data_IF_829425169606
#
_entry.id   IF_829425169606
#
_cell.length_a   1.000
_cell.length_b   1.000
_cell.length_c   1.000
_cell.angle_alpha   90.00
_cell.angle_beta   90.00
_cell.angle_gamma   90.00
#
_symmetry.space_group_name_H-M   'P 1'
#
loop_
_entity.id
_entity.type
_entity.pdbx_description
1 polymer ?
#
# COMPACT_ATOMS: atom_id res chain seq x y z
N UNK A 1 -2.08 -5.43 17.97
CA UNK A 1 -1.22 -4.28 17.05
C UNK A 1 -1.80 -3.95 15.73
N UNK A 2 -2.33 -2.95 15.54
CA UNK A 2 -3.46 -2.29 14.46
C UNK A 2 -2.43 -1.74 13.58
N UNK A 3 -3.08 -2.30 12.27
CA UNK A 3 -2.22 -1.08 10.99
C UNK A 3 -3.59 -0.80 10.29
N UNK A 4 -3.56 0.70 10.00
CA UNK A 4 -4.27 0.99 8.82
C UNK A 4 -3.90 0.95 7.20
N UNK A 5 -4.39 0.95 6.42
CA UNK A 5 -4.06 1.08 4.90
C UNK A 5 -5.24 2.05 4.23
N UNK A 6 -4.22 2.80 3.20
CA UNK A 6 -4.96 3.70 2.41
C UNK A 6 -4.29 3.62 1.11
N UNK A 7 -5.09 4.04 0.46
CA UNK A 7 -4.83 4.32 -1.04
C UNK A 7 -5.02 5.97 -2.15
N UNK A 8 -4.46 5.71 -2.79
CA UNK A 8 -5.50 6.78 -3.96
C UNK A 8 -5.95 8.19 -3.52
N UNK A 9 -4.78 9.19 -2.66
CA UNK A 9 -4.74 10.21 -2.03
C UNK A 9 -5.13 11.39 -2.90
N UNK A 10 -4.27 10.97 -4.10
CA UNK A 10 -4.54 12.19 -5.14
C UNK A 10 -4.17 13.74 -4.74
N UNK A 11 -3.31 13.96 -3.81
CA UNK A 11 -3.30 15.49 -3.41
C UNK A 11 -4.09 15.86 -2.16
N UNK A 12 -5.25 15.20 -1.61
CA UNK A 12 -6.26 15.39 -0.93
C UNK A 12 -6.36 15.29 0.44
N UNK A 13 -6.28 16.19 1.48
CA UNK A 13 -6.26 15.72 3.38
C UNK A 13 -7.24 14.96 3.40
N UNK A 14 -7.48 14.33 4.53
CA UNK A 14 -9.12 13.74 4.97
C UNK A 14 -8.60 13.80 6.21
N UNK A 15 -9.16 14.68 6.71
CA UNK A 15 -9.51 15.15 8.92
C UNK A 15 -9.93 13.57 9.09
N UNK A 16 -10.87 13.27 8.66
CA UNK A 16 -11.20 12.28 9.12
C UNK A 16 -10.31 10.99 9.24
N UNK A 17 -9.13 10.91 8.67
CA UNK A 17 -8.28 10.13 8.44
C UNK A 17 -7.35 10.10 10.14
N UNK A 18 -7.52 11.18 10.32
CA UNK A 18 -6.17 11.80 11.35
C UNK A 18 -7.13 11.59 12.73
N UNK A 19 -8.52 11.79 12.81
CA UNK A 19 -9.27 11.74 13.80
C UNK A 19 -9.42 10.05 13.61
N UNK A 20 -9.45 9.09 12.62
CA UNK A 20 -9.96 7.71 13.05
C UNK A 20 -8.14 7.03 13.66
N UNK A 21 -7.08 7.45 12.96
CA UNK A 21 -6.24 7.16 13.58
C UNK A 21 -6.05 7.12 14.70
N UNK A 22 -6.23 8.39 15.49
CA UNK A 22 -6.28 8.77 17.47
C UNK A 22 -6.91 7.76 18.15
N UNK A 23 -7.97 7.70 17.17
CA UNK A 23 -9.39 7.17 18.21
C UNK A 23 -9.00 5.81 17.97
N UNK A 24 -8.68 5.06 17.07
CA UNK A 24 -8.38 3.55 17.15
C UNK A 24 -7.46 2.97 17.33
N UNK A 25 -6.30 3.77 18.41
CA UNK A 25 -5.34 3.70 18.67
C UNK A 25 -4.31 2.11 17.72
N UNK A 26 -3.89 3.01 16.37
CA UNK A 26 -3.28 2.67 15.14
C UNK A 26 -1.55 2.75 15.45
N UNK A 27 -0.95 1.28 14.94
CA UNK A 27 0.55 1.79 15.12
C UNK A 27 0.88 1.64 14.47
N UNK A 28 0.41 2.06 12.70
CA UNK A 28 1.28 1.88 11.70
C UNK A 28 -0.27 2.18 10.31
N UNK A 29 0.23 3.26 9.91
CA UNK A 29 -0.38 3.44 8.27
C UNK A 29 0.37 3.03 7.36
N UNK A 30 -0.08 2.61 6.24
CA UNK A 30 0.18 1.91 4.83
C UNK A 30 -0.14 2.38 3.70
N UNK A 31 0.66 3.01 2.98
CA UNK A 31 -0.02 3.93 1.73
C UNK A 31 -0.08 3.08 0.57
N UNK A 32 -0.80 2.82 0.01
CA UNK A 32 -0.59 1.66 -1.17
C UNK A 32 -0.52 2.43 -2.31
N UNK A 33 0.21 3.90 -2.31
CA UNK A 33 0.45 4.71 -3.57
C UNK A 33 -0.31 5.94 -3.99
N UNK A 34 -0.43 6.76 -5.04
CA UNK A 34 -0.44 7.61 -5.64
C UNK A 34 -1.33 8.84 -4.73
N UNK A 35 -0.38 9.13 -3.98
CA UNK A 35 -0.37 10.29 -2.92
C UNK A 35 -0.60 11.87 -3.58
N UNK A 36 -0.06 11.44 -4.86
CA UNK A 36 -0.12 13.21 -5.64
C UNK A 36 -0.98 12.56 -7.33
N UNK A 37 -0.84 13.38 -7.49
CA UNK A 37 -1.43 13.57 -9.07
C UNK A 37 -0.68 14.52 -10.44
N UNK A 38 -0.04 13.36 -11.02
CA UNK A 38 0.90 14.24 -12.09
C UNK A 38 -0.08 15.12 -12.96
N UNK A 39 -1.31 15.39 -12.73
CA UNK A 39 -2.44 16.31 -13.29
C UNK A 39 -2.67 17.03 -12.18
N UNK A 40 -2.13 17.73 -11.32
CA UNK A 40 -2.25 18.84 -10.48
C UNK A 40 -1.46 19.54 -10.69
N UNK A 41 -1.59 20.73 -11.14
CA UNK A 41 -0.64 21.83 -11.50
C UNK A 41 -0.79 23.09 -11.05
N UNK A 42 -1.79 23.28 -10.10
CA UNK A 42 -1.71 24.24 -9.02
C UNK A 42 -0.77 24.29 -8.43
N UNK A 43 0.28 23.12 -7.94
CA UNK A 43 1.32 23.58 -7.21
C UNK A 43 2.00 22.34 -7.26
N UNK A 44 3.57 22.22 -6.96
CA UNK A 44 4.58 21.00 -7.42
C UNK A 44 3.98 19.83 -6.48
N UNK A 45 3.60 18.67 -7.01
CA UNK A 45 3.05 17.21 -6.63
C UNK A 45 4.24 17.05 -5.45
N UNK A 46 5.28 17.31 -5.46
CA UNK A 46 6.23 16.65 -4.53
C UNK A 46 6.22 17.78 -2.90
N UNK A 47 5.15 18.55 -2.98
CA UNK A 47 5.37 19.38 -2.14
C UNK A 47 4.18 19.26 -1.44
N UNK A 48 3.33 18.02 -1.62
CA UNK A 48 2.23 18.00 -0.85
C UNK A 48 2.78 17.05 0.31
N UNK A 49 3.78 16.21 -0.53
CA UNK A 49 4.07 14.47 0.79
C UNK A 49 4.51 15.05 1.85
N UNK A 50 5.35 15.81 2.30
CA UNK A 50 5.96 16.31 3.21
C UNK A 50 4.88 16.52 4.26
N UNK A 51 4.73 17.88 4.22
CA UNK A 51 3.37 17.99 5.19
C UNK A 51 2.42 17.35 5.36
N UNK A 52 1.90 16.59 4.31
CA UNK A 52 0.69 15.68 4.50
C UNK A 52 1.34 13.98 5.34
N UNK A 53 2.44 14.02 4.87
CA UNK A 53 3.30 12.91 5.94
C UNK A 53 3.29 12.87 7.47
N UNK A 54 3.92 14.31 7.31
CA UNK A 54 4.19 15.07 9.11
C UNK A 54 3.30 15.35 9.71
N UNK A 55 2.22 15.93 8.98
CA UNK A 55 0.79 16.11 9.64
C UNK A 55 0.25 15.05 10.46
N UNK A 56 0.42 13.39 9.98
CA UNK A 56 -0.05 12.13 10.07
C UNK A 56 0.91 11.71 11.29
N UNK A 57 2.32 12.50 11.34
CA UNK A 57 2.84 11.43 12.15
C UNK A 57 3.02 12.53 13.69
N UNK A 58 2.95 13.52 13.95
CA UNK A 58 2.65 15.07 14.87
C UNK A 58 1.58 14.45 14.77
N UNK A 59 0.66 14.41 14.60
CA UNK A 59 -0.69 14.47 15.19
C UNK A 59 -1.33 12.89 15.57
N UNK A 60 -1.46 12.13 14.68
CA UNK A 60 -1.43 10.90 15.50
C UNK A 60 -0.12 9.71 15.86
N UNK A 61 0.75 10.07 16.02
CA UNK A 61 2.17 9.14 16.40
C UNK A 61 1.79 7.79 15.93
N UNK A 62 1.99 7.61 14.61
CA UNK A 62 1.58 6.37 14.13
C UNK A 62 3.00 6.63 13.24
N UNK A 63 3.72 4.93 12.80
CA UNK A 63 4.68 5.02 11.88
C UNK A 63 3.99 4.87 10.23
N UNK A 64 4.61 5.46 9.71
CA UNK A 64 4.33 5.55 8.19
C UNK A 64 5.33 4.44 7.02
N UNK A 65 4.64 3.47 6.24
CA UNK A 65 4.90 2.74 5.29
C UNK A 65 4.41 3.44 3.96
N UNK A 66 4.90 3.53 2.68
CA UNK A 66 4.62 4.09 1.76
C UNK A 66 5.08 3.87 0.75
N UNK A 67 4.51 3.14 -0.82
CA UNK A 67 4.81 3.04 -2.02
C UNK A 67 4.51 3.99 -2.74
N UNK A 68 5.00 4.60 -4.20
CA UNK A 68 4.22 4.71 -5.07
C UNK A 68 3.50 4.52 -5.20
N UNK A 69 2.56 5.08 -6.53
CA UNK A 69 1.79 5.10 -7.25
C UNK A 69 2.00 4.92 -8.85
N UNK A 70 1.07 4.85 -9.80
CA UNK A 70 1.67 5.45 -10.61
C UNK A 70 1.34 6.50 -11.37
N UNK A 71 0.60 7.30 -10.54
CA UNK A 71 0.45 9.06 -10.80
C UNK A 71 1.58 10.24 -9.93
N UNK A 72 2.18 9.30 -9.09
CA UNK A 72 3.14 9.92 -8.32
C UNK A 72 4.39 9.58 -9.70
N UNK A 73 5.21 11.60 -9.16
CA UNK A 73 6.45 11.69 -10.13
C UNK A 73 7.92 11.21 -9.86
N UNK A 74 8.63 10.83 -10.56
CA UNK A 74 9.89 10.48 -10.27
C UNK A 74 10.04 11.46 -9.23
N UNK A 75 10.99 10.89 -8.14
CA UNK A 75 11.61 11.70 -6.99
C UNK A 75 10.45 11.34 -5.47
N UNK A 76 8.94 10.83 -5.88
CA UNK A 76 8.25 10.49 -4.68
C UNK A 76 8.77 9.58 -3.50
N UNK A 77 9.84 8.49 -3.59
CA UNK A 77 10.73 7.97 -3.03
C UNK A 77 11.46 8.87 -1.87
N UNK A 78 11.92 10.07 -2.16
CA UNK A 78 12.94 10.56 -1.48
C UNK A 78 12.07 11.73 -0.65
N UNK A 79 10.89 12.39 -1.33
CA UNK A 79 9.84 13.02 -0.43
C UNK A 79 9.38 12.06 0.38
N UNK A 80 8.96 11.40 0.23
CA UNK A 80 8.48 10.23 1.77
C UNK A 80 9.66 10.02 2.74
N UNK A 81 10.58 9.53 2.48
CA UNK A 81 11.80 9.82 3.17
C UNK A 81 12.29 10.91 4.00
N UNK A 82 12.10 12.15 3.52
CA UNK A 82 12.39 13.03 4.02
C UNK A 82 10.79 13.64 4.93
N UNK A 83 10.17 13.09 5.11
CA UNK A 83 8.62 13.46 5.82
C UNK A 83 9.43 12.87 7.37
N UNK A 84 8.17 13.16 8.13
CA UNK A 84 8.48 12.56 9.45
C UNK A 84 9.23 13.54 10.25
N UNK A 85 9.25 13.43 11.37
CA UNK A 85 10.27 13.79 12.38
C UNK A 85 11.67 12.73 12.46
N UNK A 86 13.06 13.10 12.76
CA UNK A 86 14.37 12.81 12.62
C UNK A 86 14.19 11.20 13.85
N UNK A 87 13.03 11.26 15.02
CA UNK A 87 12.89 10.38 15.80
C UNK A 87 11.78 9.47 14.97
N UNK A 88 10.81 9.18 14.32
CA UNK A 88 9.85 8.73 13.25
C UNK A 88 9.78 8.97 12.08
N UNK A 89 10.95 8.76 10.96
CA UNK A 89 10.77 9.17 9.69
C UNK A 89 9.48 8.24 9.20
N UNK A 90 9.48 8.79 8.13
CA UNK A 90 8.53 7.93 6.87
C UNK A 90 9.29 6.78 6.40
N UNK A 91 8.63 5.92 5.84
CA UNK A 91 9.86 4.66 4.87
C UNK A 91 9.27 4.56 3.64
N UNK A 92 10.01 4.57 2.46
CA UNK A 92 9.25 4.22 1.53
C UNK A 92 10.08 2.86 0.64
N UNK A 93 8.73 2.07 0.97
CA UNK A 93 8.72 0.50 0.99
C UNK A 93 9.08 0.22 -0.43
N UNK A 94 9.36 1.00 -1.83
CA UNK A 94 9.49 0.52 -3.10
C UNK A 94 10.61 -0.01 -3.27
N UNK A 95 10.27 -0.97 -3.48
CA UNK A 95 12.03 -2.19 -3.96
C UNK A 95 12.47 -2.67 -2.22
N UNK A 96 11.10 -2.50 -1.47
CA UNK A 96 12.12 -2.84 -0.24
C UNK A 96 10.90 -4.00 0.97
N UNK A 97 11.74 -4.62 2.34
CA UNK A 97 11.98 -5.74 2.96
C UNK A 97 11.90 -5.11 4.11
N UNK A 98 11.06 -4.83 5.17
CA UNK A 98 11.33 -4.53 6.65
C UNK A 98 10.81 -4.98 7.38
N UNK A 99 10.88 -5.50 8.80
CA UNK A 99 10.57 -6.64 9.67
C UNK A 99 9.88 -5.09 10.44
N UNK A 100 8.54 -5.25 11.14
CA UNK A 100 7.87 -4.22 12.10
C UNK A 100 7.20 -4.96 13.14
N UNK A 101 8.06 -5.14 14.32
CA UNK A 101 7.65 -6.00 15.13
C UNK A 101 7.10 -7.47 14.69
N UNK A 102 5.68 -7.95 14.77
CA UNK A 102 5.65 -9.40 14.44
C UNK A 102 4.76 -9.44 12.99
N UNK A 103 5.23 -8.73 12.39
CA UNK A 103 4.90 -8.57 10.74
C UNK A 103 6.31 -8.20 9.95
N UNK A 104 5.94 -8.70 8.79
CA UNK A 104 6.75 -8.28 7.54
C UNK A 104 6.19 -7.76 6.41
N UNK A 105 7.07 -6.07 5.90
CA UNK A 105 6.38 -5.37 4.90
C UNK A 105 7.15 -5.42 3.94
N UNK A 106 6.58 -5.76 2.52
CA UNK A 106 7.21 -6.04 1.41
C UNK A 106 6.58 -5.11 0.35
N UNK A 107 7.32 -4.61 -0.05
CA UNK A 107 6.79 -3.11 -0.83
C UNK A 107 6.93 -2.83 -2.48
N UNK A 108 6.19 -2.69 -3.69
CA UNK A 108 6.32 -2.62 -4.68
C UNK A 108 5.23 -1.59 -5.06
N UNK A 109 6.05 -0.25 -6.01
CA UNK A 109 5.09 0.70 -6.60
C UNK A 109 5.29 0.73 -7.50
N UNK A 110 3.80 1.95 -8.31
CA UNK A 110 3.90 1.96 -10.02
C UNK A 110 2.75 0.52 -10.12
N UNK A 111 2.29 0.98 -11.34
CA UNK A 111 1.29 -0.11 -11.83
C UNK A 111 1.68 -1.24 -13.82
N UNK A 112 1.23 -1.67 -13.72
CA UNK A 112 1.05 -2.24 -15.07
C UNK A 112 0.30 -1.46 -16.33
N UNK A 113 0.83 -1.07 -17.64
CA UNK A 113 0.12 -0.06 -18.47
C UNK A 113 -1.13 0.09 -18.49
N UNK A 114 -1.80 1.21 -18.09
CA UNK A 114 -3.09 1.63 -18.44
C UNK A 114 -3.30 2.66 -19.55
N UNK A 115 -4.40 3.39 -20.38
CA UNK A 115 -5.01 4.10 -21.30
C UNK A 115 -3.87 5.28 -20.93
N UNK A 116 -4.02 5.62 -19.91
CA UNK A 116 -3.40 7.22 -19.40
C UNK A 116 -2.08 7.62 -19.39
N UNK A 117 -1.34 6.41 -19.99
CA UNK A 117 0.40 6.49 -19.79
C UNK A 117 0.80 7.38 -18.74
N UNK A 118 0.91 7.15 -17.36
CA UNK A 118 1.15 7.49 -16.26
C UNK A 118 2.67 7.99 -16.35
N UNK A 119 3.28 8.34 -15.16
CA UNK A 119 4.66 8.31 -15.25
C UNK A 119 5.23 7.29 -14.07
N UNK A 120 4.51 6.29 -13.44
CA UNK A 120 4.62 5.21 -12.91
C UNK A 120 4.56 4.05 -13.49
N UNK A 121 3.82 4.29 -14.69
CA UNK A 121 3.40 2.80 -15.24
C UNK A 121 5.07 1.68 -15.87
N UNK A 122 4.86 0.67 -15.47
CA UNK A 122 5.65 -0.14 -15.99
C UNK A 122 5.50 -1.54 -16.20
N UNK A 123 6.14 -2.43 -17.24
CA UNK A 123 5.85 -4.04 -17.70
C UNK A 123 5.64 -4.45 -16.69
N UNK A 124 4.30 -4.84 -17.04
CA UNK A 124 4.14 -6.14 -16.43
C UNK A 124 5.14 -7.70 -15.42
N UNK A 125 5.87 -7.76 -17.02
CA UNK A 125 6.46 -8.54 -16.65
C UNK A 125 8.01 -7.89 -15.81
N UNK A 126 8.19 -7.30 -15.69
CA UNK A 126 9.42 -6.14 -14.67
C UNK A 126 8.49 -6.50 -13.20
N UNK A 127 7.47 -6.04 -13.45
CA UNK A 127 6.56 -6.07 -11.82
C UNK A 127 6.51 -7.53 -11.19
N UNK A 128 6.55 -8.69 -12.06
CA UNK A 128 6.66 -10.14 -11.99
C UNK A 128 7.95 -10.23 -11.16
N UNK A 129 8.77 -10.19 -11.93
CA UNK A 129 10.33 -9.95 -11.48
C UNK A 129 10.57 -9.50 -10.56
N UNK A 130 10.29 -7.99 -10.22
CA UNK A 130 10.50 -7.27 -8.89
C UNK A 130 9.88 -8.01 -7.37
N UNK A 131 8.66 -8.23 -7.77
CA UNK A 131 7.47 -9.04 -6.70
C UNK A 131 8.23 -10.49 -6.14
N UNK A 132 8.60 -10.94 -7.40
CA UNK A 132 9.01 -12.45 -7.46
C UNK A 132 10.28 -12.16 -6.76
N UNK A 133 10.95 -11.20 -6.90
CA UNK A 133 12.26 -10.92 -5.89
C UNK A 133 12.65 -10.50 -4.43
N UNK A 134 11.45 -9.95 -4.05
CA UNK A 134 11.25 -9.52 -2.84
C UNK A 134 10.50 -11.05 -2.19
N UNK A 135 9.68 -11.51 -2.39
CA UNK A 135 9.01 -12.69 -2.27
C UNK A 135 10.01 -13.54 -1.87
N UNK A 136 10.96 -13.99 -2.63
CA UNK A 136 11.98 -14.94 -2.65
C UNK A 136 13.09 -15.06 -1.50
N UNK A 137 13.59 -13.59 -1.57
CA UNK A 137 14.18 -12.92 -0.64
C UNK A 137 13.59 -13.29 0.76
N UNK A 138 12.38 -12.59 1.06
CA UNK A 138 11.81 -13.19 2.32
C UNK A 138 11.79 -14.57 2.71
N UNK A 139 11.50 -15.45 1.55
CA UNK A 139 10.93 -17.14 1.80
C UNK A 139 12.68 -17.37 2.33
N UNK A 140 13.56 -16.93 1.63
CA UNK A 140 15.31 -17.10 1.98
C UNK A 140 16.10 -16.69 3.36
N UNK A 141 15.04 -15.52 3.75
CA UNK A 141 16.12 -15.14 5.13
C UNK A 141 15.28 -15.25 6.24
N UNK A 142 13.87 -15.49 5.89
CA UNK A 142 12.70 -15.05 6.99
C UNK A 142 12.05 -16.20 7.24
N UNK A 143 12.21 -17.64 7.19
CA UNK A 143 11.80 -18.52 8.18
C UNK A 143 12.16 -19.21 8.75
N UNK A 144 13.18 -18.05 9.45
CA UNK A 144 13.63 -17.84 11.06
C UNK A 144 12.67 -18.16 11.99
N UNK A 145 12.00 -19.36 12.71
CA UNK A 145 11.29 -19.60 14.07
C UNK A 145 10.16 -18.48 14.27
N UNK A 146 10.01 -17.02 13.95
CA UNK A 146 9.33 -16.39 14.33
C UNK A 146 7.76 -16.52 13.91
N UNK A 147 6.64 -16.36 14.20
CA UNK A 147 5.50 -16.18 14.01
C UNK A 147 4.87 -15.16 13.38
N UNK A 148 5.48 -14.78 12.11
CA UNK A 148 5.07 -13.03 11.17
C UNK A 148 3.95 -13.26 10.71
N UNK A 149 3.04 -11.99 10.40
CA UNK A 149 2.75 -12.03 9.28
C UNK A 149 3.30 -11.14 8.18
N UNK A 150 3.20 -11.51 7.08
CA UNK A 150 3.69 -11.29 5.83
C UNK A 150 2.81 -10.00 4.87
N UNK A 151 2.79 -8.88 4.84
CA UNK A 151 2.18 -8.00 4.36
C UNK A 151 3.00 -7.47 2.85
N UNK A 152 2.27 -8.09 1.78
CA UNK A 152 3.29 -7.30 0.38
C UNK A 152 2.11 -6.61 0.48
N UNK A 153 3.05 -5.03 0.00
CA UNK A 153 1.82 -3.94 -0.23
C UNK A 153 2.33 -3.39 -2.08
N UNK A 154 1.39 -3.50 -2.61
CA UNK A 154 1.37 -3.12 -4.17
C UNK A 154 0.48 -1.81 -4.48
N UNK A 155 0.96 -1.16 -5.28
CA UNK A 155 -0.07 -0.40 -5.83
C UNK A 155 -1.22 -0.72 -6.77
N UNK A 156 -0.65 -1.23 -8.20
CA UNK A 156 -1.64 -1.92 -8.81
C UNK A 156 -1.85 -3.82 -7.94
N UNK A 157 -3.28 -3.81 -8.34
CA UNK A 157 -3.99 -4.93 -7.82
C UNK A 157 -3.74 -6.10 -8.19
N UNK A 158 -3.73 -7.31 -8.12
CA UNK A 158 -3.86 -8.59 -8.12
C UNK A 158 -4.79 -8.70 -9.65
N UNK A 159 -4.48 -9.45 -10.90
CA UNK A 159 -5.21 -9.29 -11.78
C UNK A 159 -6.60 -10.62 -11.46
N UNK A 160 -7.58 -10.48 -12.22
CA UNK A 160 -9.44 -11.61 -11.68
C UNK A 160 -9.11 -11.59 -10.14
N UNK A 161 -9.11 -10.46 -9.68
CA UNK A 161 -9.84 -10.07 -8.51
C UNK A 161 -10.80 -9.82 -7.99
N UNK A 162 -12.05 -9.17 -7.25
CA UNK A 162 -12.56 -8.08 -6.78
C UNK A 162 -11.66 -6.83 -7.17
N UNK A 163 -10.39 -6.73 -6.29
CA UNK A 163 -9.74 -5.43 -6.10
C UNK A 163 -9.03 -4.96 -7.59
N UNK A 164 -9.31 -5.47 -8.80
CA UNK A 164 -9.19 -5.01 -9.95
C UNK A 164 -10.29 -5.00 -11.09
N UNK A 165 -11.44 -5.27 -10.33
CA UNK A 165 -12.84 -5.21 -11.07
C UNK A 165 -13.53 -4.23 -11.33
N UNK A 166 -13.06 -3.74 -12.68
CA UNK A 166 -14.55 -2.33 -13.16
C UNK A 166 -15.63 -2.32 -13.02
N UNK A 167 -16.62 -1.26 -13.44
CA UNK A 167 -18.00 -1.76 -12.97
C UNK A 167 -18.65 -2.30 -14.19
N UNK A 168 -18.11 -2.30 -15.00
CA UNK A 168 -18.45 -2.92 -16.26
C UNK A 168 -18.29 -4.58 -16.39
N UNK A 169 -17.06 -5.24 -15.45
CA UNK A 169 -16.86 -6.50 -14.78
C UNK A 169 -15.64 -6.29 -15.85
N UNK A 170 -14.55 -6.00 -16.20
CA UNK A 170 -13.40 -5.84 -17.37
C UNK A 170 -12.71 -6.14 -16.10
N UNK A 171 -11.52 -7.07 -15.73
CA UNK A 171 -10.54 -7.11 -15.24
C UNK A 171 -8.95 -6.35 -15.46
N UNK A 172 -8.68 -5.20 -14.49
CA UNK A 172 -7.52 -4.49 -15.31
C UNK A 172 -5.97 -4.53 -14.48
N UNK A 173 -5.97 -5.76 -13.62
CA UNK A 173 -5.07 -5.87 -12.71
C UNK A 173 -4.21 -6.31 -13.53
N UNK A 174 -2.29 -6.44 -12.38
CA UNK A 174 -1.41 -6.96 -12.89
C UNK A 174 -1.33 -8.53 -12.84
N UNK A 175 -1.06 -9.17 -13.69
CA UNK A 175 -0.69 -10.80 -13.94
C UNK A 175 0.67 -10.78 -12.99
N UNK A 176 1.97 -9.70 -12.74
CA UNK A 176 3.41 -9.79 -12.55
C UNK A 176 2.77 -9.71 -10.80
N UNK A 177 1.64 -9.08 -10.35
CA UNK A 177 1.54 -9.18 -9.21
C UNK A 177 1.18 -10.56 -8.05
N UNK A 178 0.00 -11.00 -9.49
CA UNK A 178 -0.99 -12.41 -9.33
C UNK A 178 0.02 -13.77 -9.29
N UNK A 179 1.09 -13.71 -10.19
CA UNK A 179 1.29 -14.99 -10.52
C UNK A 179 2.89 -15.14 -8.99
N UNK A 180 3.81 -14.21 -8.46
CA UNK A 180 4.08 -14.65 -7.16
C UNK A 180 3.56 -14.20 -6.40
N UNK A 181 2.03 -13.72 -5.85
CA UNK A 181 1.40 -14.14 -4.70
C UNK A 181 0.58 -15.20 -4.80
N UNK A 182 0.76 -15.84 -6.00
CA UNK A 182 0.07 -17.45 -6.35
C UNK A 182 0.97 -17.98 -5.59
N UNK A 183 2.27 -18.22 -5.50
CA UNK A 183 3.34 -19.17 -5.67
C UNK A 183 3.96 -19.00 -4.09
N UNK A 184 4.32 -17.77 -3.39
CA UNK A 184 4.87 -17.39 -2.16
C UNK A 184 3.25 -17.13 -0.57
N UNK A 185 2.20 -17.23 -1.84
CA UNK A 185 0.89 -16.93 -0.39
C UNK A 185 1.29 -15.89 0.60
N UNK A 186 2.11 -14.73 0.30
CA UNK A 186 2.11 -13.93 1.12
C UNK A 186 0.72 -13.53 2.02
N UNK A 187 0.42 -13.27 3.32
CA UNK A 187 -0.44 -13.39 4.52
C UNK A 187 -1.73 -12.75 3.84
N UNK A 188 -1.39 -11.25 3.28
CA UNK A 188 -1.88 -9.68 2.71
C UNK A 188 -1.59 -9.62 1.88
N UNK A 189 -2.03 -8.93 0.90
CA UNK A 189 -2.02 -8.13 0.07
C UNK A 189 -2.65 -7.13 0.07
N UNK A 190 -1.76 -5.92 0.04
CA UNK A 190 -3.08 -4.05 0.25
C UNK A 190 -2.32 -3.80 -1.04
N UNK A 191 -3.58 -2.66 -2.08
CA UNK A 191 -2.98 -2.77 -2.98
C UNK A 191 -4.19 -1.59 -3.57
N UNK A 192 -4.41 -1.03 -4.34
CA UNK A 192 -4.71 0.24 -4.85
C UNK A 192 -4.99 0.82 -5.81
N UNK A 193 -4.91 1.33 -6.90
CA UNK A 193 -5.27 1.79 -7.96
C UNK A 193 -6.80 2.41 -8.86
N UNK A 194 -7.16 0.71 -8.18
CA UNK A 194 -8.73 0.97 -9.13
C UNK A 194 -10.01 1.67 -7.91
N UNK A 195 -10.00 2.38 -8.30
CA UNK A 195 -10.74 3.96 -6.99
C UNK A 195 -12.31 3.30 -6.50
N UNK A 196 -12.49 2.35 -8.20
CA UNK A 196 -14.37 1.60 -7.48
C UNK A 196 -14.58 0.58 -7.19
N UNK A 197 -12.78 0.04 -6.52
CA UNK A 197 -12.75 -1.43 -6.57
C UNK A 197 -12.38 -2.11 -4.99
N UNK A 198 -13.49 -0.98 -3.82
CA UNK A 198 -13.33 -1.34 -2.30
C UNK A 198 -13.89 -2.64 -2.20
N UNK A 199 -12.65 -3.07 -1.64
CA UNK A 199 -13.35 -4.61 -2.07
C UNK A 199 -12.13 -5.55 -0.66
N UNK A 200 -12.55 -6.80 -0.84
CA UNK A 200 -11.60 -7.72 0.13
C UNK A 200 -11.63 -8.99 -0.77
N UNK A 201 -10.99 -9.97 -1.14
CA UNK A 201 -10.84 -11.13 -1.76
C UNK A 201 -9.64 -11.64 -1.64
N UNK A 202 -9.30 -12.72 -2.42
CA UNK A 202 -8.69 -13.78 -1.85
C UNK A 202 -7.36 -14.41 -3.43
N UNK A 203 -6.50 -14.22 -3.19
CA UNK A 203 -5.18 -15.49 -4.28
C UNK A 203 -5.04 -16.46 -3.32
N UNK A 204 -5.78 -17.60 -3.53
CA UNK A 204 -5.07 -18.50 -2.80
C UNK A 204 -5.38 -18.68 -1.22
N UNK A 205 -4.34 -18.63 -0.58
CA UNK A 205 -4.49 -18.33 1.12
C UNK A 205 -4.43 -17.12 1.00
N UNK A 206 -4.25 -16.19 0.42
CA UNK A 206 -3.49 -14.33 0.55
C UNK A 206 -4.57 -14.12 0.54
N UNK A 207 -5.54 -13.19 1.09
CA UNK A 207 -6.03 -12.37 1.51
C UNK A 207 -5.65 -10.73 0.71
N UNK A 208 -6.36 -10.31 -0.32
CA UNK A 208 -5.95 -9.15 -1.28
C UNK A 208 -7.20 -8.26 -0.62
N UNK A 209 -6.48 -6.90 -0.36
CA UNK A 209 -7.41 -5.92 0.09
C UNK A 209 -7.22 -4.55 -0.96
N UNK A 210 -8.38 -3.95 -1.41
CA UNK A 210 -8.07 -2.18 -1.91
C UNK A 210 -8.95 -1.89 -0.95
N UNK A 211 -8.53 -0.28 -0.53
CA UNK A 211 -9.50 0.42 0.48
C UNK A 211 -10.11 0.94 -0.64
N UNK A 212 -9.86 1.45 -1.72
CA UNK A 212 -10.33 2.49 -2.59
C UNK A 212 -9.93 3.45 -2.81
N UNK A 213 -9.98 4.89 -2.82
CA UNK A 213 -9.51 5.96 -3.08
C UNK A 213 -10.39 6.32 -1.82
N UNK A 214 -9.32 6.98 -1.36
CA UNK A 214 -9.16 7.91 0.11
C UNK A 214 -10.60 8.82 0.07
N UNK A 215 -10.66 9.50 -0.94
CA UNK A 215 -11.79 10.92 -0.40
C UNK A 215 -13.37 9.60 -0.16
N UNK A 216 -13.22 8.57 -0.88
CA UNK A 216 -14.74 8.09 -0.37
C UNK A 216 -14.80 7.58 0.84
N UNK A 217 -13.66 7.71 1.63
CA UNK A 217 -13.92 7.74 3.64
C UNK A 217 -13.87 6.11 3.40
N UNK A 218 -13.31 5.05 2.51
CA UNK A 218 -12.83 3.84 3.70
C UNK A 218 -11.66 3.63 3.86
N UNK A 219 -10.90 2.72 4.49
CA UNK A 219 -9.70 2.53 4.90
C UNK A 219 -9.75 0.71 5.50
N UNK A 220 -8.75 -0.02 5.15
CA UNK A 220 -8.30 -1.30 5.91
C UNK A 220 -7.78 -1.64 7.05
N UNK A 221 -8.49 -1.73 8.04
CA UNK A 221 -7.95 -2.18 9.28
C UNK A 221 -7.56 -3.63 9.37
N UNK A 222 -5.75 -3.74 9.40
CA UNK A 222 -5.78 -5.12 10.07
C UNK A 222 -5.59 -5.09 11.42
N UNK A 223 -5.65 -6.01 12.31
CA UNK A 223 -5.81 -6.27 13.74
C UNK A 223 -4.83 -7.62 13.82
N UNK A 224 -3.81 -7.86 14.25
CA UNK A 224 -3.13 -8.70 14.63
C UNK A 224 -2.82 -9.09 15.91
N UNK A 225 -2.72 -10.06 16.58
CA UNK A 225 -2.94 -10.64 17.70
C UNK A 225 -1.02 -10.79 18.13
N UNK A 226 -0.86 -11.31 19.03
CA UNK A 226 0.23 -11.93 20.04
C UNK A 226 0.62 -13.13 19.52
N UNK A 227 -0.22 -14.02 18.64
CA UNK A 227 -0.34 -15.40 18.42
C UNK A 227 0.18 -15.06 16.69
N UNK A 228 -0.20 -13.98 16.03
CA UNK A 228 0.29 -13.80 14.56
C UNK A 228 -1.36 -14.50 14.12
N UNK A 229 -2.30 -14.39 14.77
CA UNK A 229 -3.97 -14.24 14.45
C UNK A 229 -3.84 -12.81 13.35
N UNK A 230 -4.57 -12.92 12.82
CA UNK A 230 -4.86 -11.43 12.31
C UNK A 230 -6.78 -11.38 11.78
N UNK A 231 -7.11 -10.48 11.23
CA UNK A 231 -8.43 -9.70 10.84
C UNK A 231 -7.97 -8.84 9.66
N UNK A 232 -9.31 -8.71 8.50
CA UNK A 232 -8.61 -7.58 7.80
C UNK A 232 -10.11 -7.49 7.35
N UNK A 233 -10.23 -5.92 7.35
CA UNK A 233 -12.12 -5.83 7.43
C UNK A 233 -11.93 -4.06 6.50
N UNK A 234 -12.72 -3.52 6.19
CA UNK A 234 -13.33 -2.37 5.62
C UNK A 234 -13.72 -2.00 6.54
N UNK A 235 -13.38 -0.58 6.72
CA UNK A 235 -13.58 0.56 7.82
C UNK A 235 -13.94 1.55 6.98
N UNK A 236 -15.03 2.52 7.68
CA UNK A 236 -15.16 3.82 7.46
C UNK A 236 -14.38 4.70 8.28
N UNK A 237 -14.18 5.70 7.31
CA UNK A 237 -13.26 7.26 8.37
C UNK A 237 -13.96 8.35 8.99
#
# INVERSE_FOLDING_TARGET
>A
MKILAISDIHGKKSDKLIDYLKKEDISALLIAGDITDFQITEFEPLSFVKPFIDEIVEEADVDVFAIPGNCDPAGICNAIKESGPDEKPAFCMHNQLIAYENVVILGYGGSNPTPFNTPGEVDDDDIYLRVYELLAEYDYIGNTDAKRVTILLTHAPPYDTKADLLPDGTHVGSQGVKKPIHEFQPNINICGHIHEACSIDKVGQTIVANPGMLENGNAILIDIDEDAKFTVEIVEL
#
